data_IF_023836796961
#
_entry.id   IF_023836796961
#
_cell.length_a   1.000
_cell.length_b   1.000
_cell.length_c   1.000
_cell.angle_alpha   90.00
_cell.angle_beta   90.00
_cell.angle_gamma   90.00
#
_symmetry.space_group_name_H-M   'P 1'
#
loop_
_entity.id
_entity.type
_entity.pdbx_description
1 polymer ?
#
# COMPACT_ATOMS: atom_id res chain seq x y z
N UNK A 1 17.49 2.91 41.20
CA UNK A 1 17.34 3.70 40.46
C UNK A 1 17.92 2.87 39.67
N UNK A 2 19.11 2.26 39.30
CA UNK A 2 19.85 1.81 38.12
C UNK A 2 18.51 1.15 37.26
N UNK A 3 17.39 0.00 37.93
CA UNK A 3 16.88 -0.90 37.12
C UNK A 3 15.59 0.47 35.97
N UNK A 4 14.95 1.45 36.56
CA UNK A 4 13.98 1.85 35.53
C UNK A 4 14.97 2.58 34.46
N UNK A 5 16.07 3.42 34.99
CA UNK A 5 16.61 4.13 34.13
C UNK A 5 17.57 2.90 32.83
N UNK A 6 17.73 1.62 33.02
CA UNK A 6 17.90 0.40 31.94
C UNK A 6 16.67 0.46 31.23
N UNK A 7 15.18 0.08 31.74
CA UNK A 7 14.47 -0.32 30.84
C UNK A 7 13.90 0.99 30.28
N UNK A 8 14.54 2.14 30.54
CA UNK A 8 13.91 3.25 29.14
C UNK A 8 14.97 3.38 28.00
N UNK A 9 16.07 2.94 28.49
CA UNK A 9 17.24 3.09 27.82
C UNK A 9 16.72 1.76 26.21
N UNK A 10 16.48 0.64 27.32
CA UNK A 10 16.57 -0.43 26.19
C UNK A 10 15.24 -0.41 25.51
N UNK A 11 13.74 0.40 25.83
CA UNK A 11 12.39 0.55 24.88
C UNK A 11 13.15 1.39 23.63
N UNK A 12 13.88 2.77 24.32
CA UNK A 12 14.27 3.72 23.29
C UNK A 12 14.96 2.99 22.30
N UNK A 13 16.31 2.19 22.70
CA UNK A 13 16.80 0.80 21.51
C UNK A 13 16.15 0.54 20.65
N UNK A 14 15.09 -0.54 21.19
CA UNK A 14 14.35 -0.99 20.76
C UNK A 14 13.23 -0.23 19.39
N UNK A 15 12.95 0.78 20.06
CA UNK A 15 12.05 1.83 18.99
C UNK A 15 12.85 1.88 17.50
N UNK A 16 14.33 2.77 18.35
CA UNK A 16 15.30 3.07 17.21
C UNK A 16 15.97 2.21 16.09
N UNK A 17 15.75 0.52 16.61
CA UNK A 17 15.93 -0.57 15.61
C UNK A 17 14.98 -0.53 14.70
N UNK A 18 13.79 -0.56 15.60
CA UNK A 18 12.78 -0.94 14.30
C UNK A 18 12.28 0.19 13.61
N UNK A 19 12.77 1.01 13.59
CA UNK A 19 12.61 2.42 13.15
C UNK A 19 13.57 2.45 11.72
N UNK A 20 14.77 2.19 12.54
CA UNK A 20 16.24 1.73 10.87
C UNK A 20 15.49 0.61 9.99
N UNK A 21 15.08 -0.62 10.45
CA UNK A 21 14.28 -1.53 9.87
C UNK A 21 13.60 -1.17 8.48
N UNK A 22 12.17 -0.38 9.43
CA UNK A 22 11.28 0.33 8.37
C UNK A 22 11.80 1.27 7.47
N UNK A 23 12.63 2.30 8.04
CA UNK A 23 13.73 2.88 7.11
C UNK A 23 14.03 2.56 6.02
N UNK A 24 15.39 1.67 5.93
CA UNK A 24 16.05 0.25 4.99
C UNK A 24 14.62 -0.23 4.31
N UNK A 25 13.74 -0.79 4.55
CA UNK A 25 12.42 -1.28 4.26
C UNK A 25 11.74 -0.33 2.64
N UNK A 26 12.01 0.91 3.36
CA UNK A 26 11.20 2.24 2.43
C UNK A 26 12.13 2.29 1.55
N UNK A 27 13.63 2.37 1.71
CA UNK A 27 14.70 2.77 0.80
C UNK A 27 14.48 1.63 -0.52
N UNK A 28 14.50 0.24 -0.20
CA UNK A 28 14.27 -0.87 -0.79
C UNK A 28 13.33 -0.87 -2.02
N UNK A 29 12.00 -0.51 -1.37
CA UNK A 29 10.66 -0.17 -2.07
C UNK A 29 11.16 0.41 -2.99
N UNK A 30 11.08 1.54 -2.42
CA UNK A 30 11.34 2.51 -3.50
C UNK A 30 12.60 2.29 -4.41
N UNK A 31 13.64 1.83 -4.23
CA UNK A 31 14.27 1.52 -5.68
C UNK A 31 13.69 0.65 -6.68
N UNK A 32 13.35 -0.63 -5.82
CA UNK A 32 12.17 -1.45 -6.17
C UNK A 32 11.79 -1.13 -7.58
N UNK A 33 10.40 -0.32 -6.80
CA UNK A 33 9.12 0.40 -7.70
C UNK A 33 9.86 1.47 -9.08
N UNK A 34 11.16 1.83 -8.67
CA UNK A 34 11.45 3.14 -10.07
C UNK A 34 12.57 2.02 -11.13
N UNK A 35 13.14 0.75 -10.60
CA UNK A 35 13.94 0.02 -11.30
C UNK A 35 12.92 -0.71 -12.14
N UNK A 36 12.05 -1.85 -11.59
CA UNK A 36 10.73 -2.01 -12.32
C UNK A 36 10.15 -1.53 -13.55
N UNK A 37 9.86 -0.08 -13.04
CA UNK A 37 9.35 1.15 -13.71
C UNK A 37 10.35 1.22 -14.80
N UNK A 38 11.26 1.82 -14.50
CA UNK A 38 12.89 1.98 -15.82
C UNK A 38 12.74 0.26 -16.82
N UNK A 39 12.63 -0.99 -16.36
CA UNK A 39 13.04 -1.82 -17.22
C UNK A 39 11.91 -2.25 -18.12
N UNK A 40 9.96 -1.49 -17.91
CA UNK A 40 9.49 -2.04 -18.46
C UNK A 40 8.84 -0.54 -19.25
N UNK A 41 9.18 0.22 -19.07
CA UNK A 41 8.75 1.25 -19.51
C UNK A 41 8.98 1.29 -21.37
N UNK A 42 10.11 0.67 -21.79
CA UNK A 42 9.64 0.58 -23.30
C UNK A 42 8.67 -0.45 -23.74
N UNK A 43 8.34 -1.25 -23.36
CA UNK A 43 7.13 -2.00 -23.62
C UNK A 43 5.94 -1.65 -23.20
N UNK A 44 5.98 -0.70 -22.21
CA UNK A 44 4.85 0.48 -21.66
C UNK A 44 4.13 1.51 -23.03
N UNK A 45 5.42 2.20 -23.23
CA UNK A 45 5.61 2.68 -24.73
C UNK A 45 4.69 1.78 -25.55
N UNK A 46 5.17 1.13 -26.32
CA UNK A 46 4.57 0.37 -26.96
C UNK A 46 2.90 -0.35 -26.66
N UNK A 47 3.03 -0.78 -25.94
CA UNK A 47 1.89 -1.62 -25.41
C UNK A 47 0.74 -0.89 -25.04
N UNK A 48 0.54 0.21 -24.22
CA UNK A 48 -0.21 0.60 -23.01
C UNK A 48 -0.51 2.06 -23.70
N UNK A 49 0.48 2.95 -24.08
CA UNK A 49 0.34 4.53 -24.27
C UNK A 49 -0.26 4.21 -25.87
N UNK A 50 -0.05 3.25 -26.79
CA UNK A 50 -0.45 3.01 -28.13
C UNK A 50 -1.86 2.68 -27.83
N UNK A 51 -2.68 2.17 -27.17
CA UNK A 51 -3.69 1.34 -26.85
C UNK A 51 -5.08 2.40 -27.15
N UNK A 52 -6.03 1.69 -27.97
CA UNK A 52 -7.22 2.29 -28.10
C UNK A 52 -8.05 2.30 -26.82
N UNK A 53 -7.71 1.81 -25.86
CA UNK A 53 -8.62 1.13 -25.05
C UNK A 53 -8.66 2.51 -23.53
N UNK A 54 -9.61 3.64 -23.35
CA UNK A 54 -8.76 4.17 -22.70
C UNK A 54 -9.13 3.63 -20.77
N UNK A 55 -10.47 2.84 -20.61
CA UNK A 55 -10.41 2.60 -19.34
C UNK A 55 -9.53 1.53 -18.51
N UNK A 56 -8.97 0.53 -18.84
CA UNK A 56 -7.95 -0.16 -18.89
C UNK A 56 -6.96 0.38 -18.66
N UNK A 57 -6.29 1.20 -19.32
CA UNK A 57 -5.21 2.24 -19.65
C UNK A 57 -5.20 3.56 -18.32
N UNK A 58 -6.25 4.06 -18.27
CA UNK A 58 -6.79 4.52 -16.71
C UNK A 58 -6.05 3.88 -15.83
N UNK A 59 -6.40 2.56 -15.49
CA UNK A 59 -6.26 1.75 -14.57
C UNK A 59 -4.84 1.17 -14.19
N UNK A 60 -4.46 0.72 -15.13
CA UNK A 60 -2.96 0.65 -15.06
C UNK A 60 -1.89 1.51 -14.83
N UNK A 61 -2.00 2.87 -15.35
CA UNK A 61 -1.40 3.90 -15.14
C UNK A 61 -1.87 4.24 -13.28
N UNK A 62 -2.91 4.70 -12.98
CA UNK A 62 -2.95 4.71 -11.42
C UNK A 62 -2.32 3.97 -11.00
N UNK A 63 -2.17 2.75 -11.00
CA UNK A 63 -1.55 1.38 -10.44
C UNK A 63 -0.22 1.55 -10.08
N UNK A 64 0.19 2.02 -11.44
CA UNK A 64 1.56 1.99 -11.86
C UNK A 64 2.76 3.50 -11.59
N UNK A 65 1.61 4.74 -11.64
CA UNK A 65 2.09 5.47 -11.66
C UNK A 65 1.95 6.71 -9.93
N UNK A 66 1.06 5.98 -8.76
CA UNK A 66 0.74 6.44 -7.57
C UNK A 66 2.12 6.08 -7.12
N UNK A 67 2.70 4.50 -6.95
CA UNK A 67 3.64 3.96 -6.52
C UNK A 67 4.72 5.17 -6.78
N UNK A 68 5.30 5.57 -7.97
CA UNK A 68 6.00 6.84 -7.47
C UNK A 68 5.99 8.02 -7.40
N UNK A 69 4.83 8.46 -7.39
CA UNK A 69 4.46 9.88 -6.52
C UNK A 69 4.53 9.40 -5.39
N UNK A 70 3.96 8.73 -4.15
CA UNK A 70 4.02 8.55 -2.40
C UNK A 70 5.58 7.82 -2.18
N UNK A 71 5.75 6.95 -2.96
CA UNK A 71 7.32 6.91 -2.54
C UNK A 71 8.48 7.96 -2.35
N UNK A 72 8.85 9.24 -3.02
CA UNK A 72 9.19 10.44 -2.43
C UNK A 72 8.84 10.84 -1.17
N UNK A 73 7.47 10.55 -1.22
CA UNK A 73 6.65 11.17 -0.07
C UNK A 73 7.26 10.53 1.38
N UNK A 74 7.00 9.41 0.86
CA UNK A 74 7.48 8.59 1.77
C UNK A 74 9.36 8.28 2.47
N UNK A 75 9.83 8.70 1.51
CA UNK A 75 11.33 8.93 1.98
C UNK A 75 11.29 10.35 2.60
N UNK A 76 10.55 11.31 2.23
CA UNK A 76 10.43 12.36 3.13
C UNK A 76 9.83 12.14 4.27
N UNK A 77 8.90 11.93 4.48
CA UNK A 77 8.61 11.56 5.55
C UNK A 77 9.46 10.87 7.00
N UNK A 78 9.98 9.87 6.17
CA UNK A 78 11.20 9.48 7.19
C UNK A 78 12.27 9.94 7.46
N UNK A 79 13.13 10.47 6.37
CA UNK A 79 14.28 11.10 6.27
C UNK A 79 14.37 12.68 6.09
N UNK A 80 13.31 13.39 6.05
CA UNK A 80 12.96 15.19 6.04
C UNK A 80 13.07 15.07 7.35
N UNK A 81 13.18 16.53 7.84
CA UNK A 81 12.91 17.35 8.86
C UNK A 81 11.97 18.18 8.99
N UNK A 82 10.30 17.40 8.51
CA UNK A 82 9.14 18.30 8.58
C UNK A 82 8.89 18.51 10.43
N UNK A 83 7.85 19.69 10.02
CA UNK A 83 7.07 19.71 11.37
C UNK A 83 5.99 18.79 11.72
N UNK A 84 5.26 18.66 12.70
CA UNK A 84 4.37 17.97 13.31
C UNK A 84 3.07 18.31 12.50
N UNK A 85 2.83 19.95 12.07
CA UNK A 85 1.70 19.36 11.19
C UNK A 85 1.97 19.01 9.42
N UNK A 86 3.45 18.81 9.15
CA UNK A 86 3.36 18.33 7.66
C UNK A 86 3.41 17.21 7.77
N UNK A 87 3.80 16.17 9.02
CA UNK A 87 4.30 14.78 8.93
C UNK A 87 2.85 14.71 9.09
N UNK A 88 1.35 15.02 9.26
CA UNK A 88 0.28 14.31 9.27
C UNK A 88 -0.32 14.85 8.04
N UNK A 89 0.35 16.23 7.13
CA UNK A 89 -0.24 16.17 5.66
C UNK A 89 0.09 14.97 4.99
N UNK A 90 1.26 14.84 5.23
CA UNK A 90 2.76 14.00 4.16
C UNK A 90 2.07 12.33 4.49
N UNK A 91 1.29 12.06 5.87
CA UNK A 91 0.69 10.92 6.07
C UNK A 91 -0.35 10.69 5.10
N UNK A 92 -1.23 11.70 5.65
CA UNK A 92 -2.63 11.99 4.91
C UNK A 92 -2.30 11.72 3.07
N UNK A 93 -1.87 12.34 2.97
CA UNK A 93 -1.12 12.58 1.01
C UNK A 93 -1.00 11.33 0.89
N UNK A 94 0.37 10.42 1.50
CA UNK A 94 0.63 8.70 1.44
C UNK A 94 -0.70 8.18 1.63
N UNK A 95 -0.87 7.61 2.18
CA UNK A 95 -2.12 6.92 2.84
C UNK A 95 -3.00 7.45 1.71
N UNK A 96 -3.75 8.56 0.92
CA UNK A 96 -4.62 8.70 -0.12
C UNK A 96 -4.52 7.98 -1.40
N UNK A 97 -3.05 8.38 -1.64
CA UNK A 97 -2.38 7.89 -3.14
C UNK A 97 -2.24 6.12 -3.03
N UNK A 98 -2.00 5.76 -1.91
CA UNK A 98 -2.16 4.52 -1.51
C UNK A 98 -2.77 3.95 -1.39
N UNK A 99 -4.47 4.14 -0.71
CA UNK A 99 -5.46 3.70 -0.85
C UNK A 99 -6.05 3.64 -2.45
N UNK A 100 -5.95 4.96 -3.18
CA UNK A 100 -6.24 4.83 -4.88
C UNK A 100 -5.82 3.95 -5.51
N UNK A 101 -4.63 3.64 -5.50
CA UNK A 101 -3.15 2.52 -5.86
C UNK A 101 -3.74 1.44 -5.51
N UNK A 102 -4.29 0.78 -4.55
CA UNK A 102 -4.59 -0.83 -3.65
C UNK A 102 -6.08 -1.14 -4.61
N UNK A 103 -7.32 0.20 -4.54
CA UNK A 103 -8.45 -0.26 -4.90
C UNK A 103 -8.24 -0.69 -6.34
N UNK A 104 -7.24 0.42 -7.12
CA UNK A 104 -7.46 0.47 -8.40
C UNK A 104 -6.67 -1.35 -8.89
N UNK A 105 -5.58 -1.55 -8.11
CA UNK A 105 -4.79 -2.65 -8.43
C UNK A 105 -5.92 -4.17 -7.70
N UNK A 106 -6.49 -3.70 -6.66
CA UNK A 106 -7.55 -4.94 -6.37
C UNK A 106 -8.52 -4.43 -8.10
N UNK A 107 -8.47 -4.13 -8.64
CA UNK A 107 -10.03 -3.93 -9.41
C UNK A 107 -8.83 -4.53 -10.94
N UNK A 108 -7.67 -4.41 -10.93
CA UNK A 108 -7.46 -4.84 -11.95
C UNK A 108 -7.42 -6.48 -11.68
N UNK A 109 -7.17 -6.92 -10.91
CA UNK A 109 -6.90 -8.70 -10.64
C UNK A 109 -8.57 -8.85 -10.23
N UNK A 110 -9.37 -8.68 -9.90
CA UNK A 110 -10.63 -8.81 -10.16
C UNK A 110 -11.13 -8.74 -11.69
N UNK A 111 -10.49 -7.85 -12.16
CA UNK A 111 -11.52 -7.99 -14.01
C UNK A 111 -10.16 -9.10 -14.88
N UNK A 112 -8.82 -9.16 -13.93
CA UNK A 112 -7.93 -10.72 -14.74
C UNK A 112 -8.55 -11.93 -14.26
N UNK A 113 -9.25 -11.89 -13.25
CA UNK A 113 -10.09 -13.11 -12.78
C UNK A 113 -10.90 -13.02 -13.26
N UNK A 114 -12.39 -12.20 -13.57
CA UNK A 114 -13.12 -12.85 -14.35
C UNK A 114 -13.12 -12.87 -15.50
N UNK A 115 -11.97 -12.46 -16.25
CA UNK A 115 -11.94 -12.66 -17.34
C UNK A 115 -11.87 -14.35 -17.82
N UNK A 116 -10.74 -15.04 -16.48
CA UNK A 116 -10.55 -16.12 -16.27
C UNK A 116 -11.68 -17.24 -16.33
N UNK A 117 -12.37 -16.52 -15.52
CA UNK A 117 -13.59 -17.57 -15.56
C UNK A 117 -14.70 -17.33 -16.15
N UNK A 118 -14.41 -17.30 -17.94
CA UNK A 118 -15.21 -16.76 -18.64
C UNK A 118 -16.98 -16.41 -18.45
N UNK A 119 -16.54 -15.52 -17.69
CA UNK A 119 -17.28 -14.13 -17.76
C UNK A 119 -18.44 -14.98 -17.12
N UNK A 120 -18.62 -15.90 -16.38
CA UNK A 120 -19.72 -16.14 -15.64
C UNK A 120 -20.65 -15.54 -14.62
N UNK A 121 -22.43 -15.55 -14.56
CA UNK A 121 -22.86 -14.41 -13.87
C UNK A 121 -22.51 -15.25 -12.19
N UNK A 122 -22.35 -16.43 -11.82
CA UNK A 122 -22.38 -16.69 -10.40
C UNK A 122 -21.03 -15.87 -9.95
N UNK A 123 -20.09 -16.44 -10.93
CA UNK A 123 -18.41 -15.70 -10.83
C UNK A 123 -18.64 -14.07 -10.65
N UNK A 124 -19.44 -13.50 -11.30
CA UNK A 124 -19.30 -11.93 -11.79
C UNK A 124 -19.76 -11.29 -10.56
N UNK A 125 -20.63 -11.60 -9.80
CA UNK A 125 -21.17 -11.14 -8.46
C UNK A 125 -20.27 -11.61 -6.92
N UNK A 126 -19.50 -12.94 -7.01
CA UNK A 126 -18.61 -13.05 -6.01
C UNK A 126 -17.28 -12.02 -5.78
N UNK A 127 -16.63 -12.06 -7.38
CA UNK A 127 -15.59 -10.96 -7.76
C UNK A 127 -16.04 -9.71 -7.35
N UNK A 128 -17.19 -8.94 -7.75
CA UNK A 128 -17.52 -7.50 -7.82
C UNK A 128 -18.04 -7.61 -6.33
N UNK A 129 -18.68 -8.62 -5.73
CA UNK A 129 -19.31 -8.68 -4.50
C UNK A 129 -18.32 -8.22 -3.14
N UNK A 130 -17.40 -9.05 -3.88
CA UNK A 130 -15.83 -8.92 -2.47
C UNK A 130 -14.85 -8.04 -2.59
N UNK A 131 -14.74 -7.52 -3.83
CA UNK A 131 -14.06 -6.36 -4.54
C UNK A 131 -14.60 -5.30 -3.95
N UNK A 132 -15.77 -4.61 -3.87
CA UNK A 132 -16.80 -3.97 -3.26
C UNK A 132 -16.83 -3.64 -1.88
N UNK A 133 -16.94 -4.46 -1.00
CA UNK A 133 -16.78 -5.06 0.51
C UNK A 133 -15.21 -4.33 0.82
N UNK A 134 -14.63 -5.08 0.18
CA UNK A 134 -13.32 -5.38 0.39
C UNK A 134 -12.88 -3.59 0.64
N UNK A 135 -13.00 -3.01 -0.83
CA UNK A 135 -12.79 -1.81 -1.01
C UNK A 135 -13.37 -0.64 -0.08
N UNK A 136 -14.86 -0.81 0.12
CA UNK A 136 -14.98 0.20 1.28
C UNK A 136 -14.96 -0.36 2.75
N UNK A 137 -14.14 -1.61 3.36
CA UNK A 137 -14.03 -1.76 4.46
C UNK A 137 -12.56 -0.83 4.42
N UNK A 138 -11.59 -1.30 3.56
CA UNK A 138 -10.13 -0.59 3.40
C UNK A 138 -10.13 0.99 3.61
N UNK A 139 -11.11 2.09 2.86
CA UNK A 139 -11.82 2.71 2.88
C UNK A 139 -11.97 3.76 4.42
N UNK A 140 -13.11 2.59 4.72
CA UNK A 140 -13.32 2.99 6.34
C UNK A 140 -12.61 3.16 7.24
N UNK A 141 -11.84 2.18 6.94
CA UNK A 141 -10.80 1.85 8.32
C UNK A 141 -9.68 2.84 8.23
N UNK A 142 -9.53 3.27 6.83
CA UNK A 142 -8.08 4.39 6.63
C UNK A 142 -8.55 5.65 7.28
N UNK A 143 -9.62 6.09 6.84
CA UNK A 143 -10.31 7.27 7.24
C UNK A 143 -10.50 7.30 9.09
N UNK A 144 -11.11 6.32 9.11
CA UNK A 144 -10.97 6.02 10.71
C UNK A 144 -9.55 6.54 11.47
N UNK A 145 -8.33 5.52 10.91
CA UNK A 145 -7.03 5.68 11.33
C UNK A 145 -6.32 6.85 10.97
N UNK A 146 -6.91 7.73 10.44
CA UNK A 146 -6.58 8.97 10.85
C UNK A 146 -6.62 10.19 12.47
N UNK A 147 -7.98 9.50 12.70
CA UNK A 147 -8.35 10.15 14.10
C UNK A 147 -7.22 9.77 15.20
N UNK A 148 -6.75 8.54 15.11
CA UNK A 148 -6.19 7.69 15.72
C UNK A 148 -4.82 6.80 16.02
N UNK A 149 -4.15 8.25 14.79
CA UNK A 149 -2.65 8.43 14.29
C UNK A 149 -2.16 9.98 14.75
N UNK A 150 -1.33 10.08 15.51
CA UNK A 150 -0.39 10.90 16.19
C UNK A 150 0.99 11.11 15.73
N UNK A 151 1.43 12.36 15.46
CA UNK A 151 3.04 12.23 15.05
C UNK A 151 4.03 13.18 16.06
N UNK A 152 4.76 12.71 16.30
CA UNK A 152 5.83 13.46 17.27
C UNK A 152 7.09 13.75 16.27
N UNK A 153 8.02 14.39 16.47
CA UNK A 153 8.93 14.46 16.17
C UNK A 153 10.35 15.25 16.57
N UNK A 154 11.28 14.12 16.86
CA UNK A 154 12.42 14.62 17.28
C UNK A 154 13.72 15.01 16.73
N UNK A 155 13.49 16.76 17.76
CA UNK A 155 14.51 17.73 16.94
C UNK A 155 16.30 17.34 17.24
N UNK A 156 16.74 17.39 15.99
CA UNK A 156 18.27 17.24 16.15
C UNK A 156 18.34 15.36 15.72
N UNK A 157 17.63 14.71 15.35
CA UNK A 157 17.70 13.06 14.93
C UNK A 157 17.23 13.11 13.51
N UNK A 158 17.62 12.68 12.46
CA UNK A 158 17.35 12.27 11.51
C UNK A 158 16.10 11.35 11.17
N UNK A 159 15.63 10.99 12.17
CA UNK A 159 14.32 9.55 12.21
C UNK A 159 13.13 10.15 11.05
N UNK A 160 12.79 11.64 10.43
CA UNK A 160 11.95 12.42 10.16
C UNK A 160 10.42 12.53 11.25
N UNK A 161 9.88 12.03 10.79
CA UNK A 161 7.93 11.77 11.07
C UNK A 161 8.20 10.18 12.17
N UNK A 162 7.57 10.43 13.17
CA UNK A 162 7.47 8.83 14.05
C UNK A 162 5.62 9.07 14.21
N UNK A 163 5.49 7.75 13.38
CA UNK A 163 3.79 7.58 14.04
C UNK A 163 3.35 6.68 15.19
N UNK A 164 2.33 7.40 16.25
CA UNK A 164 2.23 7.08 17.15
C UNK A 164 0.96 6.54 16.82
N UNK A 165 0.34 5.26 16.21
CA UNK A 165 -0.65 4.57 16.66
C UNK A 165 -1.90 4.01 18.05
N UNK A 166 -2.51 4.80 17.84
CA UNK A 166 -3.39 4.52 19.08
C UNK A 166 -4.43 3.29 19.00
N UNK A 167 -4.45 2.84 17.60
CA UNK A 167 -5.49 1.91 17.64
C UNK A 167 -5.32 0.76 16.21
N UNK A 168 -5.64 -0.57 16.24
CA UNK A 168 -5.42 -1.59 14.73
C UNK A 168 -6.07 -0.71 13.48
N UNK A 169 -6.84 0.12 13.14
CA UNK A 169 -7.39 0.35 12.72
C UNK A 169 -6.63 0.01 11.04
N UNK A 170 -5.52 0.87 11.00
CA UNK A 170 -4.41 0.39 9.98
C UNK A 170 -3.87 -0.84 9.69
N UNK A 171 -3.27 -1.54 10.57
CA UNK A 171 -2.93 -2.70 10.17
C UNK A 171 -4.29 -3.48 10.16
N UNK A 172 -5.42 -3.55 10.56
CA UNK A 172 -6.42 -3.88 10.09
C UNK A 172 -6.91 -4.06 8.52
N UNK A 173 -6.98 -2.66 7.73
CA UNK A 173 -6.91 -2.61 6.59
C UNK A 173 -6.20 -3.49 5.60
N UNK A 174 -4.38 -3.52 6.13
CA UNK A 174 -3.87 -4.25 5.15
C UNK A 174 -3.86 -5.49 5.39
N UNK A 175 -4.57 -5.81 6.53
CA UNK A 175 -4.93 -7.72 6.52
C UNK A 175 -6.65 -7.49 5.77
N UNK A 176 -7.30 -6.82 5.58
CA UNK A 176 -8.18 -7.27 4.97
C UNK A 176 -7.90 -7.44 3.57
N UNK A 177 -6.86 -6.18 3.04
CA UNK A 177 -6.55 -6.35 1.22
C UNK A 177 -5.80 -7.59 1.03
N UNK A 178 -4.84 -7.78 2.07
CA UNK A 178 -3.95 -9.49 1.85
C UNK A 178 -4.71 -10.53 2.01
N UNK A 179 -5.81 -10.69 2.75
CA UNK A 179 -7.48 -11.64 2.48
C UNK A 179 -7.67 -11.65 1.10
N UNK A 180 -8.47 -10.54 0.71
CA UNK A 180 -9.12 -10.16 -1.03
C UNK A 180 -7.96 -10.50 -1.68
N UNK A 181 -6.75 -10.50 -1.76
CA UNK A 181 -5.28 -10.83 -2.85
C UNK A 181 -5.52 -12.67 -2.46
N UNK A 182 -5.41 -13.01 -1.60
CA UNK A 182 -5.37 -14.28 -0.97
C UNK A 182 -6.28 -15.36 -1.64
N UNK A 183 -7.64 -14.64 -1.36
CA UNK A 183 -9.11 -15.27 -1.61
C UNK A 183 -8.64 -15.16 -3.52
N UNK A 184 -8.37 -13.95 -4.40
CA UNK A 184 -8.35 -13.77 -6.10
C UNK A 184 -7.23 -15.07 -6.27
N UNK A 185 -6.04 -15.12 -5.79
CA UNK A 185 -4.82 -16.23 -5.93
C UNK A 185 -5.58 -17.40 -6.23
N UNK A 186 -5.92 -17.85 -4.95
CA UNK A 186 -6.67 -19.21 -4.46
C UNK A 186 -7.86 -19.54 -5.89
N UNK A 187 -8.47 -18.21 -5.55
CA UNK A 187 -9.35 -18.88 -7.53
C UNK A 187 -8.89 -18.71 -9.04
N UNK A 188 -7.75 -18.16 -8.60
CA UNK A 188 -6.84 -18.36 -9.80
C UNK A 188 -6.29 -19.70 -9.76
N UNK A 189 -5.37 -20.16 -8.98
CA UNK A 189 -4.91 -21.44 -8.39
C UNK A 189 -6.00 -22.67 -9.15
N UNK A 190 -6.96 -22.78 -8.33
CA UNK A 190 -8.16 -24.14 -8.33
C UNK A 190 -8.62 -23.88 -9.82
N UNK A 191 -8.79 -23.02 -10.40
CA UNK A 191 -8.80 -22.64 -12.33
C UNK A 191 -8.03 -22.82 -13.05
N UNK A 192 -6.43 -22.89 -12.27
CA UNK A 192 -5.11 -23.47 -13.41
C UNK A 192 -5.26 -24.64 -12.95
N UNK A 193 -5.71 -25.09 -12.08
CA UNK A 193 -5.67 -26.49 -11.46
C UNK A 193 -6.55 -27.46 -12.73
N UNK A 194 -7.76 -26.84 -12.49
CA UNK A 194 -9.59 -27.39 -12.94
C UNK A 194 -9.19 -27.87 -14.79
N UNK A 195 -7.93 -26.72 -15.18
CA UNK A 195 -7.88 -27.03 -17.01
C UNK A 195 -6.99 -28.40 -17.24
N UNK A 196 -5.97 -28.69 -16.23
CA UNK A 196 -4.91 -29.82 -16.49
C UNK A 196 -6.03 -31.10 -16.06
N UNK A 197 -6.94 -31.32 -15.29
CA UNK A 197 -7.46 -32.14 -15.32
C UNK A 197 -8.50 -32.47 -16.54
#
# INVERSE_FOLDING_TARGET
MSGLAMNEIQKLAKGLDVSRDFGYSNVVGSAVVYFDWLLTLDAEIKLVWNAKGSKMKVLYLLTRYLPLVYSPLLLYYRFGNPTVSECTAVYRSIGILFTVAAICAALVVTLRTWAVWDLKKPMTYLLFGTYTVTSILILVLYIISWKYTSHSVISGLPLGCIPEFQSFYLPAGFVSEAAYDTLILLLMLVRGASLLL
#
